data_IF_042404856149
#
_entry.id   IF_042404856149
#
_cell.length_a   1.000
_cell.length_b   1.000
_cell.length_c   1.000
_cell.angle_alpha   90.00
_cell.angle_beta   90.00
_cell.angle_gamma   90.00
#
_symmetry.space_group_name_H-M   'P 1'
#
loop_
_entity.id
_entity.type
_entity.pdbx_description
1 polymer ?
#
# COMPACT_ATOMS: atom_id res chain seq x y z
N UNK A 1 -17.59 22.54 2.18
CA UNK A 1 -16.88 21.43 1.06
C UNK A 1 -15.39 21.24 1.95
N UNK A 2 -15.00 20.05 1.53
CA UNK A 2 -13.70 19.96 1.49
C UNK A 2 -12.49 21.01 1.47
N UNK A 3 -11.16 21.41 2.20
CA UNK A 3 -10.88 22.49 2.18
C UNK A 3 -9.70 22.21 1.48
N UNK A 4 -8.99 20.45 1.82
CA UNK A 4 -8.63 19.77 1.07
C UNK A 4 -8.59 19.79 -0.47
N UNK A 5 -9.76 19.35 -0.57
CA UNK A 5 -10.08 19.76 -2.39
C UNK A 5 -10.30 20.92 -2.90
N UNK A 6 -9.92 21.71 -1.77
CA UNK A 6 -10.21 23.37 -2.56
C UNK A 6 -9.13 24.12 -2.97
N UNK A 7 -7.62 23.06 -2.99
CA UNK A 7 -6.48 23.59 -2.68
C UNK A 7 -6.12 23.14 -4.66
N UNK A 8 -5.07 24.51 -5.18
CA UNK A 8 -4.82 23.80 -6.63
C UNK A 8 -3.95 22.56 -6.41
N UNK A 9 -4.12 22.11 -7.54
CA UNK A 9 -3.57 20.82 -8.22
C UNK A 9 -2.13 20.78 -7.44
N UNK A 10 -1.32 21.75 -7.97
CA UNK A 10 -0.08 22.07 -7.66
C UNK A 10 0.18 21.97 -6.29
N UNK A 11 -0.83 22.43 -4.96
CA UNK A 11 -0.52 21.72 -3.72
C UNK A 11 -0.60 20.63 -3.53
N UNK A 12 -1.58 20.17 -4.34
CA UNK A 12 -1.38 18.44 -3.94
C UNK A 12 -0.83 17.73 -4.20
N UNK A 13 0.09 18.07 -5.84
CA UNK A 13 0.97 17.50 -5.78
C UNK A 13 2.37 17.51 -4.89
N UNK A 14 2.39 19.02 -4.19
CA UNK A 14 3.55 19.03 -3.23
C UNK A 14 3.37 18.42 -2.00
N UNK A 15 2.07 18.13 -1.61
CA UNK A 15 1.53 17.35 -0.35
C UNK A 15 1.97 15.89 -0.61
N UNK A 16 1.69 15.64 -2.13
CA UNK A 16 1.66 13.96 -2.08
C UNK A 16 3.50 13.82 -2.00
N UNK A 17 4.04 14.88 -2.43
CA UNK A 17 5.45 14.11 -2.46
C UNK A 17 6.14 14.36 -0.71
N UNK A 18 5.34 14.91 0.20
CA UNK A 18 5.92 15.14 1.26
C UNK A 18 5.07 13.62 2.12
N UNK A 19 4.04 12.81 1.28
CA UNK A 19 3.74 11.75 2.01
C UNK A 19 4.65 10.53 2.13
N UNK A 20 4.67 9.96 3.51
CA UNK A 20 5.22 8.20 3.22
C UNK A 20 4.49 7.66 2.20
N UNK A 21 5.10 6.31 2.06
CA UNK A 21 4.26 5.32 1.36
C UNK A 21 2.88 5.02 1.96
N UNK A 22 2.94 4.50 3.32
CA UNK A 22 1.17 3.95 4.04
C UNK A 22 -0.04 5.64 4.02
N UNK A 23 1.16 6.50 4.09
CA UNK A 23 -0.19 7.65 3.94
C UNK A 23 -0.83 8.07 2.67
N UNK A 24 -0.10 8.17 1.53
CA UNK A 24 -0.30 7.73 -0.05
C UNK A 24 -1.14 6.98 -0.16
N UNK A 25 -0.50 5.87 0.14
CA UNK A 25 -1.62 4.57 0.60
C UNK A 25 -2.97 4.93 0.81
N UNK A 26 -3.07 5.32 1.99
CA UNK A 26 -4.66 5.44 2.87
C UNK A 26 -5.23 6.60 2.00
N UNK A 27 -4.47 7.97 1.79
CA UNK A 27 -5.57 8.54 0.90
C UNK A 27 -5.54 8.41 -0.71
N UNK A 28 -5.23 7.56 -1.06
CA UNK A 28 -5.43 6.34 -2.09
C UNK A 28 -6.89 6.24 -2.40
N UNK A 29 -6.97 5.70 -0.98
CA UNK A 29 -8.22 4.53 -1.00
C UNK A 29 -9.44 5.63 0.10
N UNK A 30 -8.90 6.62 0.15
CA UNK A 30 -10.53 7.61 0.80
C UNK A 30 -10.96 8.23 0.41
N UNK A 31 -10.06 8.93 -1.13
CA UNK A 31 -10.98 10.05 -2.12
C UNK A 31 -10.26 9.26 -3.70
N UNK A 32 -12.04 9.62 -4.41
CA UNK A 32 -11.72 9.27 -5.76
C UNK A 32 -10.89 10.16 -6.62
N UNK A 33 -10.98 11.36 -6.00
CA UNK A 33 -10.02 12.14 -6.59
C UNK A 33 -8.43 11.85 -7.15
N UNK A 34 -7.78 11.82 -5.35
CA UNK A 34 -6.79 11.27 -4.96
C UNK A 34 -6.32 9.77 -5.77
N UNK A 35 -7.30 9.17 -5.84
CA UNK A 35 -6.78 7.51 -6.50
C UNK A 35 -6.29 7.90 -7.92
N UNK A 36 -7.61 8.79 -8.56
CA UNK A 36 -7.21 9.48 -10.15
C UNK A 36 -5.23 10.38 -10.36
N UNK A 37 -5.20 10.93 -9.46
CA UNK A 37 -4.66 11.89 -9.96
C UNK A 37 -2.77 11.32 -9.60
N UNK A 38 -2.87 10.27 -8.39
CA UNK A 38 -1.80 9.35 -7.30
C UNK A 38 -1.46 8.30 -8.26
N UNK A 39 -0.13 8.03 -8.76
CA UNK A 39 0.07 6.55 -9.30
C UNK A 39 0.01 5.07 -8.35
N UNK A 40 -0.46 4.11 -8.85
CA UNK A 40 -0.57 3.25 -8.05
C UNK A 40 0.78 2.85 -7.63
N UNK A 41 1.32 2.59 -6.03
CA UNK A 41 2.56 1.97 -5.67
C UNK A 41 3.52 0.90 -6.10
N UNK A 42 5.01 1.05 -6.05
CA UNK A 42 5.15 0.22 -6.66
C UNK A 42 5.23 -0.51 -5.47
N UNK A 43 6.14 -1.72 -6.01
CA UNK A 43 6.14 -3.05 -5.17
C UNK A 43 7.52 -2.93 -3.87
N UNK A 44 8.35 -1.79 -4.33
CA UNK A 44 9.04 -1.62 -3.08
C UNK A 44 8.56 -0.75 -1.93
N UNK A 45 7.46 0.00 -2.50
CA UNK A 45 6.98 1.45 -1.61
C UNK A 45 5.50 0.65 -0.48
N UNK A 46 4.97 -0.88 -1.30
CA UNK A 46 4.18 -1.15 -0.60
C UNK A 46 4.87 -2.11 0.31
N UNK A 47 6.24 -2.73 -0.12
CA UNK A 47 6.85 -3.29 1.55
C UNK A 47 7.21 -2.28 2.40
N UNK A 48 7.68 -0.99 1.96
CA UNK A 48 8.31 -0.33 2.88
C UNK A 48 6.70 0.34 4.04
N UNK A 49 5.28 0.59 3.30
CA UNK A 49 4.27 0.71 4.00
C UNK A 49 4.03 -0.49 4.47
N UNK A 50 4.04 -1.83 4.03
CA UNK A 50 3.74 -2.93 5.00
C UNK A 50 4.35 -2.93 6.09
N UNK A 51 6.09 -2.35 5.92
CA UNK A 51 7.39 -2.36 7.36
C UNK A 51 6.45 -1.02 8.46
N UNK A 52 5.55 -0.19 7.92
CA UNK A 52 5.49 0.85 8.62
C UNK A 52 4.67 0.12 10.34
N UNK A 53 4.61 1.06 10.94
CA UNK A 53 3.96 1.08 12.51
C UNK A 53 2.12 0.89 12.20
N UNK A 54 1.67 0.98 11.21
CA UNK A 54 0.77 0.56 10.98
C UNK A 54 -0.02 -0.93 10.18
N UNK A 55 1.42 -0.79 9.20
CA UNK A 55 0.80 -2.47 8.46
C UNK A 55 1.34 -3.31 9.15
N UNK A 56 1.95 -3.35 10.47
CA UNK A 56 2.34 -3.98 11.57
C UNK A 56 1.29 -4.36 12.03
N UNK A 57 0.40 -3.38 12.97
CA UNK A 57 -0.27 -3.10 13.44
C UNK A 57 -1.87 -3.86 13.58
N UNK A 58 -1.69 -3.54 11.80
CA UNK A 58 -3.00 -4.00 11.34
C UNK A 58 -3.03 -5.66 10.54
N UNK A 59 -1.46 -5.79 10.84
CA UNK A 59 -1.48 -7.43 10.45
C UNK A 59 -1.44 -7.46 8.41
N UNK A 60 -0.81 -6.19 7.72
CA UNK A 60 -0.99 -5.71 6.41
C UNK A 60 0.28 -6.44 5.79
N UNK A 61 -0.12 -7.16 4.15
CA UNK A 61 0.67 -7.64 3.75
C UNK A 61 0.72 -7.35 2.27
N UNK A 62 2.06 -6.44 1.74
CA UNK A 62 1.79 -6.49 0.37
C UNK A 62 1.50 -7.86 -0.78
N UNK A 63 0.82 -7.41 -1.72
CA UNK A 63 0.46 -8.20 -3.02
C UNK A 63 1.24 -7.84 -4.35
N UNK A 64 2.22 -8.59 -4.88
CA UNK A 64 2.75 -7.95 -5.98
C UNK A 64 2.05 -7.50 -7.35
N UNK A 65 0.89 -8.71 -7.01
CA UNK A 65 -0.08 -8.89 -8.35
C UNK A 65 -0.76 -7.54 -8.62
N UNK A 66 -1.65 -7.24 -7.34
CA UNK A 66 -2.87 -6.04 -7.44
C UNK A 66 -2.02 -4.75 -6.74
N UNK A 67 -1.11 -5.21 -6.43
CA UNK A 67 -0.43 -4.01 -5.74
C UNK A 67 -1.14 -2.94 -4.89
N UNK A 68 -1.59 -3.96 -3.90
CA UNK A 68 -2.47 -3.78 -2.85
C UNK A 68 -1.48 -3.81 -0.92
N UNK A 69 -1.84 -3.40 -0.15
CA UNK A 69 -1.75 -3.85 1.08
C UNK A 69 -3.16 -4.84 1.08
N UNK A 70 -3.33 -6.10 1.61
CA UNK A 70 -4.58 -6.25 2.63
C UNK A 70 -3.94 -7.49 3.54
N UNK A 71 -4.84 -7.57 4.69
CA UNK A 71 -5.10 -8.31 5.34
C UNK A 71 -4.12 -9.47 5.68
N UNK A 72 -3.52 -9.85 6.28
CA UNK A 72 -2.84 -11.74 6.82
C UNK A 72 -3.87 -12.65 6.27
N UNK A 73 -4.99 -12.69 6.66
CA UNK A 73 -6.06 -13.78 6.09
C UNK A 73 -6.28 -13.70 4.59
N UNK A 74 -5.68 -12.35 3.98
CA UNK A 74 -5.43 -12.91 2.61
C UNK A 74 -4.79 -13.40 2.40
N UNK A 75 -3.34 -13.95 2.73
CA UNK A 75 -2.85 -14.33 2.13
C UNK A 75 -2.52 -15.70 2.76
N UNK A 76 -1.89 -17.03 1.88
CA UNK A 76 -1.87 -18.30 2.36
C UNK A 76 -0.80 -18.50 3.44
N UNK A 77 -0.60 -19.30 4.09
CA UNK A 77 0.06 -19.04 4.94
C UNK A 77 1.57 -19.43 4.88
N UNK A 78 1.85 -20.42 3.71
CA UNK A 78 3.36 -20.26 2.82
C UNK A 78 3.68 -18.30 2.19
N UNK A 79 2.96 -18.00 2.27
CA UNK A 79 3.20 -16.47 1.57
C UNK A 79 3.37 -15.51 3.01
N UNK A 80 3.08 -15.75 4.25
CA UNK A 80 3.26 -15.53 4.89
C UNK A 80 4.79 -15.33 6.25
N UNK A 81 5.56 -16.59 5.96
CA UNK A 81 6.31 -17.40 6.25
C UNK A 81 7.66 -17.49 5.74
N UNK A 82 8.92 -18.00 6.25
CA UNK A 82 10.31 -18.03 6.20
C UNK A 82 10.50 -17.22 5.03
N UNK A 83 11.03 -17.27 3.69
CA UNK A 83 11.78 -16.31 2.46
C UNK A 83 10.69 -15.44 2.19
N UNK A 84 9.49 -15.93 2.40
CA UNK A 84 7.95 -14.76 2.06
C UNK A 84 7.63 -14.40 3.41
N UNK A 85 7.67 -14.22 3.89
CA UNK A 85 7.70 -13.45 5.41
C UNK A 85 8.42 -11.82 5.58
N UNK A 86 7.39 -11.06 6.43
CA UNK A 86 7.83 -9.54 6.15
C UNK A 86 9.42 -9.01 6.58
N UNK A 87 9.69 -8.34 5.38
CA UNK A 87 10.77 -8.12 5.18
C UNK A 87 11.91 -9.05 4.99
N UNK A 88 11.10 -9.96 4.56
CA UNK A 88 12.32 -11.10 4.01
C UNK A 88 12.16 -11.17 2.57
N UNK A 89 13.16 -12.07 1.99
CA UNK A 89 14.08 -11.88 1.10
C UNK A 89 12.87 -12.13 -0.85
N UNK A 90 12.44 -12.94 -0.07
CA UNK A 90 11.31 -13.27 -1.11
C UNK A 90 9.94 -12.38 -0.99
N UNK A 91 10.02 -11.44 -0.41
CA UNK A 91 8.53 -11.53 0.23
C UNK A 91 7.41 -10.37 -0.84
N UNK A 92 8.79 -10.15 -1.53
CA UNK A 92 8.08 -9.03 -3.04
C UNK A 92 7.36 -10.08 -3.98
N UNK A 93 7.44 -11.10 -4.08
CA UNK A 93 7.15 -12.62 -4.90
C UNK A 93 5.67 -12.70 -4.10
N UNK A 94 5.02 -12.63 -2.98
CA UNK A 94 3.96 -12.77 -2.41
C UNK A 94 2.28 -12.21 -3.67
N UNK A 95 1.60 -13.11 -3.53
CA UNK A 95 0.66 -13.00 -3.91
C UNK A 95 -1.24 -13.11 -2.89
N UNK A 96 -1.84 -12.21 -2.83
CA UNK A 96 -2.96 -12.60 -2.48
C UNK A 96 -3.89 -13.66 -2.64
N UNK A 97 -4.90 -14.22 -1.79
CA UNK A 97 -5.43 -15.49 -2.30
C UNK A 97 -6.42 -14.64 -3.92
N UNK A 98 -6.72 -13.69 -3.59
CA UNK A 98 -7.77 -13.09 -4.52
C UNK A 98 -6.42 -13.42 -6.32
N UNK A 99 -5.46 -13.61 -6.33
CA UNK A 99 -4.49 -13.20 -7.11
C UNK A 99 -3.96 -14.18 -7.75
N UNK A 100 -4.37 -15.08 -6.86
CA UNK A 100 -3.44 -16.48 -6.94
C UNK A 100 -4.84 -17.57 -7.47
N UNK A 101 -5.88 -17.06 -7.35
CA UNK A 101 -6.96 -18.08 -8.41
C UNK A 101 -6.97 -18.17 -10.55
#
# INVERSE_FOLDING_TARGET
SCPLLALPGELHNKILQQLGPMHRLLLRTTCRYFRAIMPPLNPYELLAAEASKIGMERQLYACSFCHRLRPASKFDDSMKEWARGKGARDSINRFCLDCGV
#
